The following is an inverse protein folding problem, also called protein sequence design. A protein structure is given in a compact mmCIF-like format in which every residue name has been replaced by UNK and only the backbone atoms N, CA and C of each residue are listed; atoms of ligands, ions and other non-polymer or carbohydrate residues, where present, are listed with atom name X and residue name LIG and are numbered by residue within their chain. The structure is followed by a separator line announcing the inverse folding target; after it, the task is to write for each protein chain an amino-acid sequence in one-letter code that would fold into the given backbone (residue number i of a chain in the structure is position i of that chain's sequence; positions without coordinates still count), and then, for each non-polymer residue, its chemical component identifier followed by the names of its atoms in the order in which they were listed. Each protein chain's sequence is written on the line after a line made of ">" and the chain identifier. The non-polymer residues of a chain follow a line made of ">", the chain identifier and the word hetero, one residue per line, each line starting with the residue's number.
data_IF_466438641592
#
_entry.id   IF_466438641592
#
_cell.length_a   1.000
_cell.length_b   1.000
_cell.length_c   1.000
_cell.angle_alpha   90.00
_cell.angle_beta   90.00
_cell.angle_gamma   90.00
#
_symmetry.space_group_name_H-M   'P 1'
#
loop_
_entity.id
_entity.type
_entity.pdbx_description
1 polymer ?
#
# COMPACT_ATOMS: atom_id res chain seq x y z
N UNK A 1 -5.27 1.08 -15.12
CA UNK A 1 -4.42 0.95 -13.72
C UNK A 1 -5.23 1.33 -12.38
N UNK A 2 -5.51 0.83 -11.39
CA UNK A 2 -6.56 1.25 -10.36
C UNK A 2 -6.01 0.64 -9.01
N UNK A 3 -5.04 1.64 -8.59
CA UNK A 3 -4.72 1.80 -7.07
C UNK A 3 -6.04 1.93 -6.01
N UNK A 4 -6.10 0.75 -5.37
CA UNK A 4 -7.51 1.59 -4.51
C UNK A 4 -7.22 1.89 -2.82
N UNK A 5 -6.41 3.41 -2.46
CA UNK A 5 -5.97 3.71 -1.40
C UNK A 5 -6.85 3.71 -0.67
N UNK A 6 -7.65 2.86 0.46
CA UNK A 6 -8.89 2.85 0.83
C UNK A 6 -8.66 3.44 2.33
N UNK A 7 -8.76 5.19 2.58
CA UNK A 7 -8.83 5.54 3.70
C UNK A 7 -10.07 5.39 4.52
N UNK A 8 -10.01 4.30 5.51
CA UNK A 8 -11.52 4.01 6.23
C UNK A 8 -11.64 4.45 7.23
N UNK A 9 -11.30 5.92 7.66
CA UNK A 9 -12.15 6.48 8.48
C UNK A 9 -12.98 7.43 8.32
N UNK A 10 -13.57 7.66 6.71
CA UNK A 10 -14.24 8.35 6.11
C UNK A 10 -14.89 7.11 5.05
N UNK A 11 -16.35 7.12 5.10
CA UNK A 11 -16.93 5.89 4.41
C UNK A 11 -16.89 5.76 2.76
N UNK A 12 -16.35 6.95 2.28
CA UNK A 12 -16.00 6.63 0.87
C UNK A 12 -14.23 6.82 0.58
N UNK A 13 -14.07 5.36 0.27
CA UNK A 13 -12.94 4.42 -0.18
C UNK A 13 -12.26 5.34 -1.36
N UNK A 14 -11.21 6.29 -1.09
CA UNK A 14 -10.55 7.11 -2.11
C UNK A 14 -9.77 5.99 -2.66
N UNK A 15 -9.95 5.98 -3.91
CA UNK A 15 -9.11 5.51 -5.43
C UNK A 15 -8.34 6.37 -6.22
N UNK A 16 -7.16 5.46 -6.32
CA UNK A 16 -6.34 6.16 -7.59
C UNK A 16 -6.19 5.32 -8.22
N UNK A 17 -5.32 5.66 -9.82
CA UNK A 17 -4.77 5.19 -11.00
C UNK A 17 -3.32 4.81 -10.86
N UNK A 18 -2.28 5.53 -9.84
CA UNK A 18 -1.06 5.91 -10.08
C UNK A 18 -0.17 6.29 -8.68
N UNK A 19 0.67 6.15 -9.15
CA UNK A 19 1.58 6.57 -7.46
C UNK A 19 1.82 8.02 -7.02
N UNK A 20 1.32 8.60 -8.19
CA UNK A 20 1.68 10.17 -8.16
C UNK A 20 0.18 10.67 -7.20
N UNK A 21 -0.85 10.62 -7.53
CA UNK A 21 -1.54 10.61 -6.67
C UNK A 21 -2.08 10.05 -5.35
N UNK A 22 -1.48 8.89 -5.75
CA UNK A 22 -1.33 7.87 -3.82
C UNK A 22 -0.64 8.34 -3.26
N UNK A 23 1.04 9.40 -3.57
CA UNK A 23 1.45 10.04 -2.91
C UNK A 23 1.11 11.28 -2.25
N UNK A 24 -0.19 11.86 -3.14
CA UNK A 24 -0.60 13.01 -2.68
C UNK A 24 -1.72 12.55 -1.41
N UNK A 25 -2.43 11.72 -1.67
CA UNK A 25 -3.46 11.16 -0.98
C UNK A 25 -3.03 10.73 0.56
N UNK A 26 -1.47 10.15 0.19
CA UNK A 26 -1.10 9.65 1.53
C UNK A 26 -0.57 10.83 2.10
N UNK A 27 -0.24 11.79 1.83
CA UNK A 27 0.07 13.33 1.93
C UNK A 27 -1.09 14.05 3.17
N UNK A 28 -1.83 14.08 1.94
CA UNK A 28 -3.75 14.81 2.06
C UNK A 28 -4.34 14.30 3.50
N UNK A 29 -4.68 12.58 3.47
CA UNK A 29 -5.57 12.61 4.08
C UNK A 29 -4.38 11.39 5.12
N UNK A 30 -5.57 11.25 6.45
CA UNK A 30 -4.77 10.47 7.45
C UNK A 30 -5.23 8.75 7.19
N UNK A 31 -4.38 8.40 5.77
CA UNK A 31 -4.61 6.92 5.60
C UNK A 31 -4.08 5.84 6.89
N UNK A 32 -5.27 4.96 7.12
CA UNK A 32 -5.37 4.20 8.15
C UNK A 32 -5.21 2.95 7.23
N UNK A 33 -5.69 2.40 6.50
CA UNK A 33 -5.35 1.30 5.61
C UNK A 33 -5.45 1.70 4.03
N UNK A 34 -4.07 1.03 3.74
CA UNK A 34 -3.53 0.67 1.93
C UNK A 34 -4.01 -0.62 1.51
N UNK A 35 -5.01 -0.48 0.22
CA UNK A 35 -4.80 -1.29 -0.72
C UNK A 35 -3.92 -1.51 -1.45
N UNK A 36 -3.61 -2.21 -2.08
CA UNK A 36 -3.19 -2.18 -3.55
C UNK A 36 -3.94 -3.34 -4.34
N UNK A 37 -3.88 -2.72 -5.12
CA UNK A 37 -4.60 -3.63 -6.56
C UNK A 37 -3.51 -3.08 -7.52
N UNK A 38 -3.00 -3.74 -8.32
CA UNK A 38 -1.75 -3.64 -9.90
C UNK A 38 -1.49 -4.69 -10.44
N UNK A 39 -2.86 -4.61 -11.86
CA UNK A 39 -2.80 -5.47 -12.43
C UNK A 39 -1.64 -5.01 -13.94
N UNK A 40 -0.99 -3.95 -13.44
CA UNK A 40 0.44 -3.73 -14.70
C UNK A 40 1.58 -2.89 -14.34
N UNK A 41 2.93 -3.39 -14.94
CA UNK A 41 3.62 -2.85 -14.80
C UNK A 41 3.70 -0.72 -14.95
N UNK A 42 4.01 -0.32 -13.85
CA UNK A 42 4.12 1.08 -13.62
C UNK A 42 5.77 1.47 -13.99
N UNK A 43 6.27 2.68 -14.01
CA UNK A 43 7.87 3.16 -13.61
C UNK A 43 7.99 3.12 -12.39
N UNK A 44 7.08 3.24 -11.13
CA UNK A 44 7.17 3.14 -10.01
C UNK A 44 6.74 1.42 -9.39
N UNK A 45 7.67 0.71 -8.77
CA UNK A 45 6.72 -0.28 -7.99
C UNK A 45 6.47 0.08 -7.23
N UNK A 46 5.50 -1.16 -6.51
CA UNK A 46 4.76 -1.48 -4.66
C UNK A 46 6.09 -0.89 -3.91
N UNK A 47 7.23 -1.44 -3.96
CA UNK A 47 8.29 -1.17 -2.99
C UNK A 47 8.63 0.39 -2.81
N UNK A 48 9.00 1.04 -4.26
CA UNK A 48 9.63 2.45 -4.21
C UNK A 48 8.34 3.12 -3.85
N UNK A 49 7.16 2.93 -3.77
CA UNK A 49 5.74 3.47 -3.09
C UNK A 49 5.76 3.30 -1.56
N UNK A 50 6.30 1.95 -1.15
CA UNK A 50 6.30 1.25 0.41
C UNK A 50 7.69 2.08 1.19
N UNK A 51 8.46 2.39 0.59
CA UNK A 51 9.71 3.12 0.77
C UNK A 51 9.63 4.87 1.25
N UNK A 52 8.84 4.92 -0.31
CA UNK A 52 8.32 6.54 0.08
C UNK A 52 7.86 6.56 1.39
N UNK A 53 6.65 6.16 1.84
CA UNK A 53 5.75 6.48 2.72
C UNK A 53 6.09 6.43 3.98
N UNK A 54 7.08 5.09 3.84
CA UNK A 54 8.27 4.93 5.64
C UNK A 54 8.78 6.09 5.75
N UNK A 55 9.25 6.54 4.54
CA UNK A 55 10.44 7.78 4.79
C UNK A 55 9.75 8.63 5.26
N UNK A 56 8.52 8.80 5.11
CA UNK A 56 7.32 10.23 5.42
C UNK A 56 6.97 9.67 6.74
N UNK A 57 7.00 8.93 7.07
CA UNK A 57 5.99 8.51 8.98
C UNK A 57 5.11 8.45 8.05
N UNK A 58 4.01 7.70 6.96
CA UNK A 58 2.93 7.73 6.54
C UNK A 58 2.80 6.28 5.58
N UNK A 59 3.28 5.12 6.66
CA UNK A 59 3.43 3.89 6.25
C UNK A 59 1.74 3.37 7.19
N UNK A 60 0.52 3.04 6.55
CA UNK A 60 -0.35 2.94 7.21
C UNK A 60 -0.99 1.96 8.31
N UNK A 61 -1.25 1.47 9.02
CA UNK A 61 -1.21 0.69 10.05
C UNK A 61 -1.92 -0.81 9.68
N UNK A 62 -2.35 -1.00 8.53
CA UNK A 62 -3.04 -2.20 7.23
C UNK A 62 -3.02 -1.61 5.87
N UNK A 63 -1.81 -2.78 5.64
CA UNK A 63 -1.60 -2.81 3.93
C UNK A 63 -1.78 -3.74 3.37
N UNK A 64 -3.23 -3.92 2.71
CA UNK A 64 -3.30 -4.97 2.26
C UNK A 64 -3.14 -5.46 0.37
N UNK A 65 -2.55 -6.19 -0.05
CA UNK A 65 -1.83 -6.34 -1.48
C UNK A 65 -2.52 -7.14 -2.34
N UNK A 66 -3.62 -7.13 -2.87
CA UNK A 66 -4.43 -7.90 -4.08
C UNK A 66 -3.87 -8.00 -5.27
N UNK A 67 -4.05 -8.50 -5.96
CA UNK A 67 -3.69 -8.61 -7.70
C UNK A 67 -2.58 -8.07 -7.90
N UNK A 68 -1.26 -8.39 -7.42
CA UNK A 68 0.13 -7.85 -7.67
C UNK A 68 0.41 -9.20 -8.36
N UNK A 69 1.59 -8.83 -9.60
CA UNK A 69 2.26 -9.58 -9.88
C UNK A 69 2.50 -10.56 -8.22
N UNK A 70 3.18 -12.09 -8.55
CA UNK A 70 3.64 -12.56 -7.65
C UNK A 70 5.40 -12.00 -7.01
N UNK A 71 6.41 -11.83 -8.01
CA UNK A 71 7.19 -11.66 -7.46
C UNK A 71 7.03 -10.31 -6.59
N UNK A 72 6.54 -9.24 -7.41
CA UNK A 72 6.75 -7.96 -6.81
C UNK A 72 5.68 -8.46 -5.31
N UNK A 73 4.91 -8.94 -5.13
CA UNK A 73 4.80 -9.67 -4.22
C UNK A 73 5.53 -10.08 -2.54
N UNK A 74 6.36 -10.87 -3.22
CA UNK A 74 6.54 -11.51 -2.23
C UNK A 74 8.16 -10.59 -1.82
N UNK A 75 8.82 -9.65 -2.97
CA UNK A 75 9.07 -8.55 -2.60
C UNK A 75 8.29 -7.45 -1.24
N UNK A 76 7.27 -7.05 -1.38
CA UNK A 76 6.93 -6.37 -0.60
C UNK A 76 6.05 -6.80 0.73
N UNK A 77 6.10 -8.45 0.61
CA UNK A 77 5.80 -8.65 1.85
C UNK A 77 7.06 -8.74 2.82
N UNK A 78 8.11 -9.29 2.27
CA UNK A 78 9.19 -9.35 3.02
C UNK A 78 9.42 -7.86 3.48
N UNK A 79 9.19 -7.10 2.44
CA UNK A 79 9.85 -5.54 2.96
C UNK A 79 8.64 -4.82 4.09
N UNK A 80 7.40 -5.34 4.26
CA UNK A 80 6.76 -5.02 5.27
C UNK A 80 6.79 -5.86 6.44
N UNK A 81 7.72 -7.11 6.31
CA UNK A 81 7.67 -8.25 7.54
C UNK A 81 8.77 -7.52 8.44
N UNK A 82 9.80 -7.24 7.91
CA UNK A 82 11.41 -6.46 8.03
C UNK A 82 10.46 -5.62 9.31
N UNK A 83 9.66 -4.55 8.79
CA UNK A 83 9.51 -3.12 9.37
C UNK A 83 8.23 -3.11 10.48
N UNK A 84 8.02 -4.66 10.70
CA UNK A 84 7.19 -5.24 12.07
C UNK A 84 5.90 -5.47 11.60
N UNK A 85 5.31 -5.50 10.74
CA UNK A 85 4.36 -5.96 9.96
C UNK A 85 3.85 -7.36 10.44
N UNK A 86 2.61 -7.83 10.98
CA UNK A 86 2.25 -9.09 10.71
C UNK A 86 1.23 -10.11 9.66
N UNK A 87 0.79 -10.84 9.18
CA UNK A 87 -0.26 -11.07 8.14
C UNK A 87 -0.05 -13.02 8.29
N UNK A 88 -1.35 -13.37 8.14
CA UNK A 88 -2.12 -14.41 8.33
C UNK A 88 -2.20 -15.17 7.03
N UNK A 89 -2.70 -14.26 5.85
CA UNK A 89 -3.61 -14.73 5.03
C UNK A 89 -2.39 -14.29 3.55
N UNK A 90 -0.82 -13.93 4.01
CA UNK A 90 -0.12 -13.50 2.62
C UNK A 90 -0.51 -11.59 1.80
N UNK A 91 -1.63 -11.65 2.27
CA UNK A 91 -2.28 -10.54 1.53
C UNK A 91 -2.48 -8.98 2.15
N UNK A 92 -2.68 -9.47 3.62
CA UNK A 92 -3.44 -8.24 4.23
C UNK A 92 -2.03 -8.32 5.75
N UNK A 93 -1.81 -7.18 5.78
CA UNK A 93 -0.71 -7.19 6.94
C UNK A 93 -1.32 -6.13 7.41
N UNK A 94 -0.61 -5.73 9.02
CA UNK A 94 -0.99 -5.31 10.24
C UNK A 94 0.05 -4.94 10.80
N UNK A 95 0.53 -3.83 11.92
CA UNK A 95 0.82 -3.40 12.19
C UNK A 95 0.37 -2.86 14.20
N UNK A 96 0.65 -3.79 14.60
CA UNK A 96 0.23 -3.68 16.05
C UNK A 96 1.15 -2.83 16.50
#
# INVERSE_FOLDING_TARGET
>A
MRLIIGARDHGAGLSVTNYVNAKRFMREYPISILQVIQPAPSRENLIGFLAWCNGRHRLPMQVVINQVAPMERQLAMHYLLARGYRTADRVTFMKM
#
